data_IF_540446597930
#
_entry.id   IF_540446597930
#
_cell.length_a   1.000
_cell.length_b   1.000
_cell.length_c   1.000
_cell.angle_alpha   90.00
_cell.angle_beta   90.00
_cell.angle_gamma   90.00
#
_symmetry.space_group_name_H-M   'P 1'
#
loop_
_entity.id
_entity.type
_entity.pdbx_description
1 polymer ?
2 water ?
#
# COMPACT_ATOMS: atom_id res chain seq x y z
N UNK A 14 -7.46 8.79 13.54
CA UNK A 14 -7.82 9.07 14.96
C UNK A 14 -7.19 8.04 15.90
N UNK A 15 -7.55 6.76 15.73
CA UNK A 15 -7.01 5.70 16.57
C UNK A 15 -6.74 4.37 15.85
N UNK A 16 -5.64 4.30 15.09
CA UNK A 16 -5.29 3.08 14.35
C UNK A 16 -5.00 1.93 15.30
N UNK A 17 -5.41 0.73 14.92
CA UNK A 17 -5.16 -0.44 15.75
C UNK A 17 -5.06 -1.67 14.86
N UNK A 18 -3.92 -2.35 14.94
CA UNK A 18 -3.69 -3.53 14.13
C UNK A 18 -3.05 -4.62 14.98
N UNK A 19 -3.36 -5.87 14.67
CA UNK A 19 -2.81 -6.97 15.44
C UNK A 19 -2.22 -8.03 14.54
N UNK A 20 -0.97 -8.39 14.81
CA UNK A 20 -0.28 -9.41 14.03
C UNK A 20 -0.24 -10.71 14.82
N UNK A 21 -0.62 -11.81 14.19
CA UNK A 21 -0.59 -13.11 14.87
C UNK A 21 0.55 -13.96 14.35
N UNK A 22 1.25 -14.63 15.26
CA UNK A 22 2.38 -15.47 14.89
C UNK A 22 2.03 -16.55 13.88
N UNK A 23 0.74 -16.85 13.74
CA UNK A 23 0.30 -17.88 12.80
C UNK A 23 -0.98 -17.47 12.08
N UNK A 24 -1.34 -18.22 11.05
CA UNK A 24 -2.54 -17.91 10.29
C UNK A 24 -3.81 -18.20 11.07
N UNK A 25 -4.92 -17.70 10.56
CA UNK A 25 -6.21 -17.89 11.20
C UNK A 25 -6.24 -17.31 12.62
N UNK A 26 -5.38 -16.32 12.84
CA UNK A 26 -5.32 -15.62 14.12
C UNK A 26 -5.00 -16.52 15.32
N UNK A 27 -4.04 -17.41 15.11
CA UNK A 27 -3.59 -18.35 16.14
C UNK A 27 -2.20 -17.93 16.61
N UNK A 28 -1.80 -18.41 17.78
CA UNK A 28 -0.49 -18.08 18.30
C UNK A 28 -0.39 -16.72 18.95
N UNK A 29 0.82 -16.30 19.28
CA UNK A 29 1.04 -15.01 19.92
C UNK A 29 0.58 -13.86 19.03
N UNK A 30 0.11 -12.79 19.66
CA UNK A 30 -0.34 -11.61 18.95
C UNK A 30 0.53 -10.43 19.35
N UNK A 31 0.52 -9.40 18.51
CA UNK A 31 1.32 -8.20 18.74
C UNK A 31 0.51 -7.03 18.21
N UNK A 32 0.08 -6.17 19.13
CA UNK A 32 -0.75 -5.02 18.81
C UNK A 32 0.02 -3.72 18.59
N UNK A 33 -0.37 -2.98 17.55
CA UNK A 33 0.26 -1.70 17.24
C UNK A 33 -0.80 -0.62 17.06
N UNK A 34 -0.42 0.63 17.34
CA UNK A 34 -1.32 1.76 17.20
C UNK A 34 -0.54 2.90 16.56
N UNK A 35 0.69 2.61 16.17
CA UNK A 35 1.53 3.62 15.55
C UNK A 35 2.67 2.98 14.80
N UNK A 36 3.50 3.77 14.11
CA UNK A 36 4.63 3.24 13.35
C UNK A 36 5.51 2.30 14.16
N UNK A 37 6.03 1.28 13.49
CA UNK A 37 6.94 0.30 14.09
C UNK A 37 7.96 -0.04 13.01
N UNK A 38 9.20 0.48 13.14
CA UNK A 38 10.25 0.23 12.16
C UNK A 38 10.79 -1.20 12.12
N UNK A 39 10.59 -1.97 13.19
CA UNK A 39 11.09 -3.34 13.20
C UNK A 39 10.20 -4.24 14.05
N UNK A 40 9.37 -5.05 13.39
CA UNK A 40 8.44 -5.94 14.07
C UNK A 40 9.08 -6.92 15.05
N UNK A 41 10.34 -7.28 14.82
CA UNK A 41 11.01 -8.22 15.71
C UNK A 41 11.12 -7.62 17.12
N UNK A 42 11.02 -6.29 17.22
CA UNK A 42 11.10 -5.63 18.51
C UNK A 42 9.84 -5.88 19.35
N UNK A 43 8.82 -6.48 18.74
CA UNK A 43 7.59 -6.79 19.45
C UNK A 43 7.65 -8.28 19.82
N UNK A 44 8.73 -8.93 19.42
CA UNK A 44 8.90 -10.34 19.70
C UNK A 44 8.27 -11.20 18.62
N UNK A 45 7.75 -10.57 17.58
CA UNK A 45 7.14 -11.31 16.49
C UNK A 45 8.21 -12.07 15.71
N UNK A 46 8.04 -13.38 15.59
CA UNK A 46 8.99 -14.21 14.87
C UNK A 46 8.56 -14.24 13.41
N UNK A 47 7.26 -14.27 13.18
CA UNK A 47 6.72 -14.29 11.82
C UNK A 47 5.28 -13.82 11.79
N UNK A 48 4.88 -13.22 10.68
CA UNK A 48 3.52 -12.71 10.53
C UNK A 48 2.62 -13.77 9.88
N UNK A 49 1.96 -14.56 10.72
CA UNK A 49 1.07 -15.60 10.22
C UNK A 49 -0.25 -15.09 9.71
N UNK A 50 -0.82 -14.11 10.40
CA UNK A 50 -2.10 -13.53 9.98
C UNK A 50 -2.24 -12.13 10.56
N UNK A 51 -3.13 -11.34 9.97
CA UNK A 51 -3.32 -9.96 10.40
C UNK A 51 -4.78 -9.55 10.60
N UNK A 52 -5.02 -8.81 11.67
CA UNK A 52 -6.35 -8.32 12.00
C UNK A 52 -6.30 -6.80 12.15
N UNK A 53 -7.08 -6.10 11.33
CA UNK A 53 -7.10 -4.65 11.38
C UNK A 53 -8.38 -4.12 12.04
N UNK A 54 -8.25 -3.56 13.24
CA UNK A 54 -9.39 -3.03 13.98
C UNK A 54 -9.76 -1.65 13.46
N UNK A 55 -8.73 -0.84 13.21
CA UNK A 55 -8.92 0.51 12.71
C UNK A 55 -7.72 0.83 11.82
N UNK A 56 -7.97 1.00 10.52
CA UNK A 56 -6.91 1.28 9.58
C UNK A 56 -7.13 2.52 8.73
N UNK A 57 -6.55 2.57 7.53
CA UNK A 57 -5.70 1.52 6.95
C UNK A 57 -4.22 1.60 7.35
N UNK A 58 -3.52 0.50 7.14
CA UNK A 58 -2.10 0.41 7.44
C UNK A 58 -1.35 -0.04 6.19
N UNK A 59 -0.03 0.14 6.22
CA UNK A 59 0.80 -0.30 5.13
C UNK A 59 1.98 -1.04 5.76
N UNK A 60 2.19 -2.28 5.32
CA UNK A 60 3.29 -3.08 5.83
C UNK A 60 4.39 -3.17 4.79
N UNK A 61 5.64 -3.30 5.23
CA UNK A 61 6.78 -3.38 4.30
C UNK A 61 7.57 -4.66 4.49
N UNK A 62 8.17 -5.14 3.40
CA UNK A 62 8.97 -6.36 3.45
C UNK A 62 10.23 -6.18 4.29
N UNK A 63 10.83 -5.00 4.22
CA UNK A 63 12.05 -4.73 4.97
C UNK A 63 11.78 -3.81 6.15
N UNK A 64 12.76 -3.75 7.05
CA UNK A 64 12.66 -2.91 8.23
C UNK A 64 12.65 -1.44 7.84
N UNK A 65 12.29 -0.59 8.80
CA UNK A 65 12.24 0.85 8.57
C UNK A 65 11.38 1.30 7.40
N UNK A 66 10.24 0.64 7.22
CA UNK A 66 9.31 0.97 6.15
C UNK A 66 9.97 1.07 4.79
N UNK A 67 10.80 0.08 4.46
CA UNK A 67 11.47 0.05 3.17
C UNK A 67 11.06 -1.23 2.44
N UNK A 68 11.17 -1.22 1.12
CA UNK A 68 10.83 -2.41 0.36
C UNK A 68 9.39 -2.50 -0.11
N UNK A 69 9.00 -3.69 -0.54
CA UNK A 69 7.66 -3.92 -1.04
C UNK A 69 6.58 -3.60 -0.01
N UNK A 70 5.53 -2.93 -0.47
CA UNK A 70 4.41 -2.52 0.37
C UNK A 70 3.22 -3.45 0.28
N UNK A 71 2.44 -3.50 1.35
CA UNK A 71 1.24 -4.33 1.42
C UNK A 71 0.21 -3.51 2.18
N UNK A 72 -0.93 -3.25 1.55
CA UNK A 72 -1.97 -2.46 2.21
C UNK A 72 -2.92 -3.30 3.04
N UNK A 73 -3.12 -2.89 4.29
CA UNK A 73 -4.03 -3.60 5.18
C UNK A 73 -5.16 -2.66 5.57
N UNK A 74 -6.38 -3.05 5.22
CA UNK A 74 -7.54 -2.25 5.53
C UNK A 74 -8.36 -2.92 6.63
N UNK A 75 -9.29 -2.18 7.24
CA UNK A 75 -10.11 -2.74 8.31
C UNK A 75 -10.72 -4.06 7.85
N UNK A 76 -10.48 -5.11 8.63
CA UNK A 76 -10.99 -6.42 8.26
C UNK A 76 -10.02 -7.50 8.69
N UNK A 77 -10.18 -8.70 8.15
CA UNK A 77 -9.31 -9.80 8.53
C UNK A 77 -8.46 -10.35 7.39
N UNK A 78 -7.23 -10.75 7.73
CA UNK A 78 -6.29 -11.31 6.76
C UNK A 78 -5.77 -12.61 7.36
N UNK A 79 -6.57 -13.68 7.24
CA UNK A 79 -6.30 -15.04 7.74
C UNK A 79 -5.03 -15.75 7.31
N UNK A 80 -4.47 -15.38 6.16
CA UNK A 80 -3.26 -16.05 5.70
C UNK A 80 -2.37 -15.19 4.81
N UNK A 81 -1.10 -15.59 4.71
CA UNK A 81 -0.10 -14.87 3.93
C UNK A 81 -0.45 -14.62 2.47
N UNK A 82 -1.59 -15.12 2.01
CA UNK A 82 -1.98 -14.89 0.62
C UNK A 82 -3.23 -14.02 0.55
N UNK A 83 -3.47 -13.27 1.62
CA UNK A 83 -4.62 -12.38 1.71
C UNK A 83 -4.23 -10.91 1.50
N UNK A 84 -2.95 -10.61 1.67
CA UNK A 84 -2.44 -9.25 1.52
C UNK A 84 -1.42 -9.13 0.39
N UNK A 85 -0.77 -10.24 0.07
CA UNK A 85 0.20 -10.28 -1.01
C UNK A 85 -0.30 -11.38 -1.93
N UNK A 86 -1.16 -10.99 -2.87
CA UNK A 86 -1.75 -11.93 -3.83
C UNK A 86 -0.71 -12.66 -4.67
N UNK A 87 0.52 -12.71 -4.17
CA UNK A 87 1.61 -13.39 -4.86
C UNK A 87 2.49 -14.06 -3.82
N UNK A 88 2.93 -15.28 -4.11
CA UNK A 88 3.79 -16.01 -3.19
C UNK A 88 5.23 -15.54 -3.34
N UNK A 89 5.42 -14.23 -3.37
CA UNK A 89 6.75 -13.64 -3.53
C UNK A 89 7.57 -13.84 -2.26
N UNK A 90 6.94 -13.56 -1.13
CA UNK A 90 7.56 -13.69 0.17
C UNK A 90 6.49 -13.59 1.24
N UNK A 91 6.84 -13.97 2.47
CA UNK A 91 5.91 -13.92 3.59
C UNK A 91 6.42 -12.92 4.62
N UNK A 92 7.64 -12.45 4.42
CA UNK A 92 8.26 -11.49 5.32
C UNK A 92 7.51 -10.17 5.46
N UNK A 93 7.40 -9.73 6.70
CA UNK A 93 6.75 -8.49 7.06
C UNK A 93 7.66 -7.95 8.16
N UNK A 94 8.37 -6.86 7.88
CA UNK A 94 9.30 -6.32 8.86
C UNK A 94 8.94 -4.99 9.51
N UNK A 95 8.11 -4.19 8.85
CA UNK A 95 7.70 -2.91 9.43
C UNK A 95 6.28 -2.56 9.01
N UNK A 96 5.62 -1.74 9.82
CA UNK A 96 4.24 -1.33 9.59
C UNK A 96 4.00 0.09 10.07
N UNK A 97 3.04 0.78 9.45
CA UNK A 97 2.71 2.13 9.87
C UNK A 97 1.31 2.48 9.40
N UNK A 98 0.63 3.37 10.13
CA UNK A 98 -0.72 3.75 9.71
C UNK A 98 -0.57 4.60 8.45
N UNK A 99 -1.53 4.50 7.54
CA UNK A 99 -1.46 5.30 6.32
C UNK A 99 -2.10 6.65 6.61
N UNK A 100 -1.49 7.71 6.10
CA UNK A 100 -2.00 9.05 6.33
C UNK A 100 -3.32 9.33 5.62
N UNK A 101 -4.30 9.76 6.40
CA UNK A 101 -5.64 10.05 5.89
C UNK A 101 -5.80 11.51 5.44
N UNK A 102 -6.81 11.72 4.59
CA UNK A 102 -7.12 13.03 4.01
C UNK A 102 -6.13 13.36 2.90
N UNK B 14 -14.37 10.78 1.17
CA UNK B 14 -15.03 12.06 0.77
C UNK B 14 -14.90 12.31 -0.74
N UNK B 15 -13.91 13.11 -1.14
CA UNK B 15 -13.70 13.39 -2.55
C UNK B 15 -12.28 13.03 -2.99
N UNK B 16 -11.99 11.73 -3.12
CA UNK B 16 -10.67 11.23 -3.54
C UNK B 16 -10.33 11.78 -4.91
N UNK B 17 -9.15 12.38 -5.05
CA UNK B 17 -8.73 12.92 -6.34
C UNK B 17 -7.26 12.63 -6.57
N UNK B 18 -6.98 12.00 -7.70
CA UNK B 18 -5.61 11.63 -8.03
C UNK B 18 -5.29 11.94 -9.51
N UNK B 19 -4.07 12.39 -9.78
CA UNK B 19 -3.66 12.74 -11.14
C UNK B 19 -2.32 12.13 -11.54
N UNK B 20 -2.31 11.42 -12.67
CA UNK B 20 -1.10 10.79 -13.17
C UNK B 20 -0.53 11.52 -14.39
N UNK B 21 0.75 11.89 -14.32
CA UNK B 21 1.42 12.55 -15.44
C UNK B 21 2.28 11.51 -16.14
N UNK B 22 2.36 11.57 -17.46
CA UNK B 22 3.14 10.57 -18.20
C UNK B 22 4.66 10.66 -18.04
N UNK B 23 5.18 11.84 -17.73
CA UNK B 23 6.61 12.02 -17.52
C UNK B 23 6.87 12.43 -16.08
N UNK B 24 8.13 12.31 -15.65
CA UNK B 24 8.50 12.67 -14.30
C UNK B 24 8.42 14.18 -14.14
N UNK B 25 8.41 14.64 -12.90
CA UNK B 25 8.33 16.06 -12.60
C UNK B 25 7.06 16.71 -13.14
N UNK B 26 5.99 15.94 -13.20
CA UNK B 26 4.69 16.44 -13.63
C UNK B 26 4.67 17.07 -15.02
N UNK B 27 5.33 16.41 -15.96
CA UNK B 27 5.39 16.88 -17.34
C UNK B 27 4.57 15.95 -18.22
N UNK B 28 4.15 16.45 -19.38
CA UNK B 28 3.38 15.63 -20.30
C UNK B 28 1.89 15.56 -20.03
N UNK B 29 1.20 14.73 -20.80
CA UNK B 29 -0.24 14.55 -20.65
C UNK B 29 -0.59 14.03 -19.25
N UNK B 30 -1.73 14.48 -18.73
CA UNK B 30 -2.19 14.08 -17.40
C UNK B 30 -3.48 13.27 -17.46
N UNK B 31 -3.75 12.52 -16.40
CA UNK B 31 -4.94 11.68 -16.32
C UNK B 31 -5.47 11.70 -14.90
N UNK B 32 -6.67 12.26 -14.73
CA UNK B 32 -7.29 12.40 -13.41
C UNK B 32 -8.30 11.30 -13.08
N UNK B 33 -8.30 10.89 -11.82
CA UNK B 33 -9.22 9.86 -11.33
C UNK B 33 -9.87 10.31 -10.03
N UNK B 34 -11.06 9.80 -9.76
CA UNK B 34 -11.79 10.15 -8.55
C UNK B 34 -12.42 8.88 -8.01
N UNK B 35 -12.01 7.76 -8.59
CA UNK B 35 -12.52 6.47 -8.17
C UNK B 35 -11.64 5.37 -8.72
N UNK B 36 -11.94 4.10 -8.43
CA UNK B 36 -11.17 2.94 -8.90
C UNK B 36 -11.01 2.87 -10.41
N UNK B 37 -9.86 2.38 -10.86
CA UNK B 37 -9.57 2.21 -12.28
C UNK B 37 -8.77 0.91 -12.43
N UNK B 38 -9.42 -0.15 -12.94
CA UNK B 38 -8.79 -1.46 -13.14
C UNK B 38 -7.68 -1.53 -14.19
N UNK B 39 -7.66 -0.59 -15.13
CA UNK B 39 -6.63 -0.58 -16.17
C UNK B 39 -6.36 0.84 -16.65
N UNK B 40 -5.28 1.43 -16.13
CA UNK B 40 -4.90 2.80 -16.46
C UNK B 40 -4.75 3.09 -17.95
N UNK B 41 -4.53 2.05 -18.74
CA UNK B 41 -4.38 2.21 -20.17
C UNK B 41 -5.66 2.78 -20.80
N UNK B 42 -6.79 2.58 -20.14
CA UNK B 42 -8.08 3.06 -20.63
C UNK B 42 -8.16 4.59 -20.61
N UNK B 43 -7.25 5.22 -19.88
CA UNK B 43 -7.25 6.67 -19.80
C UNK B 43 -6.36 7.24 -20.90
N UNK B 44 -5.66 6.36 -21.61
CA UNK B 44 -4.78 6.80 -22.67
C UNK B 44 -3.35 6.93 -22.17
N UNK B 45 -3.17 6.72 -20.87
CA UNK B 45 -1.86 6.81 -20.24
C UNK B 45 -0.87 5.83 -20.87
N UNK B 46 0.24 6.35 -21.38
CA UNK B 46 1.28 5.53 -21.98
C UNK B 46 2.13 4.91 -20.88
N UNK B 47 2.41 5.70 -19.85
CA UNK B 47 3.20 5.24 -18.72
C UNK B 47 3.05 6.25 -17.58
N UNK B 48 3.31 5.79 -16.36
CA UNK B 48 3.23 6.65 -15.19
C UNK B 48 4.61 7.28 -14.96
N UNK B 49 4.68 8.60 -15.07
CA UNK B 49 5.94 9.31 -14.87
C UNK B 49 6.03 9.98 -13.51
N UNK B 50 4.90 10.49 -13.03
CA UNK B 50 4.84 11.15 -11.73
C UNK B 50 3.38 11.22 -11.31
N UNK B 51 3.16 11.34 -10.00
CA UNK B 51 1.81 11.38 -9.47
C UNK B 51 1.55 12.52 -8.49
N UNK B 52 0.38 13.13 -8.64
CA UNK B 52 -0.06 14.22 -7.79
C UNK B 52 -1.33 13.73 -7.08
N UNK B 53 -1.30 13.72 -5.75
CA UNK B 53 -2.47 13.29 -4.98
C UNK B 53 -3.10 14.48 -4.28
N UNK B 54 -4.27 14.89 -4.77
CA UNK B 54 -4.99 16.03 -4.20
C UNK B 54 -5.74 15.57 -2.96
N UNK B 55 -6.37 14.40 -3.06
CA UNK B 55 -7.13 13.84 -1.95
C UNK B 55 -6.98 12.32 -2.00
N UNK B 56 -6.53 11.73 -0.89
CA UNK B 56 -6.33 10.29 -0.85
C UNK B 56 -6.73 9.69 0.48
N UNK B 57 -6.09 8.59 0.91
CA UNK B 57 -5.01 7.89 0.21
C UNK B 57 -5.49 6.93 -0.87
N UNK B 58 -4.58 6.56 -1.75
CA UNK B 58 -4.87 5.62 -2.83
C UNK B 58 -3.84 4.50 -2.77
N UNK B 59 -4.16 3.39 -3.42
CA UNK B 59 -3.24 2.28 -3.52
C UNK B 59 -3.12 1.97 -5.01
N UNK B 60 -1.89 1.96 -5.51
CA UNK B 60 -1.66 1.66 -6.91
C UNK B 60 -1.15 0.24 -7.05
N UNK B 61 -1.29 -0.34 -8.24
CA UNK B 61 -0.83 -1.70 -8.46
C UNK B 61 0.00 -1.79 -9.72
N UNK B 62 1.02 -2.64 -9.67
CA UNK B 62 1.92 -2.86 -10.80
C UNK B 62 1.18 -3.36 -12.04
N UNK B 63 0.20 -4.24 -11.82
CA UNK B 63 -0.56 -4.82 -12.92
C UNK B 63 -2.03 -4.39 -12.90
N UNK B 64 -2.73 -4.65 -14.00
CA UNK B 64 -4.14 -4.29 -14.12
C UNK B 64 -5.01 -5.12 -13.17
N UNK B 65 -6.16 -4.57 -12.79
CA UNK B 65 -7.10 -5.23 -11.91
C UNK B 65 -6.57 -5.52 -10.51
N UNK B 66 -5.80 -4.58 -9.96
CA UNK B 66 -5.25 -4.71 -8.61
C UNK B 66 -4.38 -5.94 -8.38
N UNK B 67 -3.42 -6.17 -9.26
CA UNK B 67 -2.54 -7.32 -9.11
C UNK B 67 -1.07 -6.89 -9.08
N UNK B 68 -0.23 -7.74 -8.52
CA UNK B 68 1.19 -7.43 -8.44
C UNK B 68 1.52 -6.54 -7.26
N UNK B 69 2.70 -5.93 -7.32
CA UNK B 69 3.17 -5.05 -6.26
C UNK B 69 2.22 -3.88 -5.98
N UNK B 70 2.08 -3.56 -4.69
CA UNK B 70 1.22 -2.47 -4.23
C UNK B 70 2.05 -1.25 -3.90
N UNK B 71 1.47 -0.07 -4.06
CA UNK B 71 2.15 1.20 -3.79
C UNK B 71 1.16 2.16 -3.12
N UNK B 72 1.55 2.74 -1.99
CA UNK B 72 0.64 3.67 -1.31
C UNK B 72 0.83 5.12 -1.75
N UNK B 73 -0.28 5.77 -2.12
CA UNK B 73 -0.23 7.17 -2.52
C UNK B 73 -1.02 8.03 -1.53
N UNK B 74 -0.28 8.82 -0.77
CA UNK B 74 -0.88 9.70 0.22
C UNK B 74 -0.87 11.11 -0.33
N UNK B 75 -1.73 11.97 0.23
CA UNK B 75 -1.79 13.35 -0.22
C UNK B 75 -0.40 13.96 -0.32
N UNK B 76 -0.07 14.49 -1.50
CA UNK B 76 1.23 15.08 -1.72
C UNK B 76 1.71 14.82 -3.13
N UNK B 77 3.01 14.99 -3.36
CA UNK B 77 3.60 14.80 -4.68
C UNK B 77 4.58 13.63 -4.77
N UNK B 78 4.62 13.02 -5.95
CA UNK B 78 5.52 11.90 -6.27
C UNK B 78 6.04 12.23 -7.67
N UNK B 79 7.13 13.01 -7.75
CA UNK B 79 7.76 13.43 -9.01
C UNK B 79 8.49 12.39 -9.84
N UNK B 80 8.77 11.23 -9.26
CA UNK B 80 9.47 10.20 -10.00
C UNK B 80 9.12 8.81 -9.44
N UNK B 81 9.12 7.80 -10.30
CA UNK B 81 8.77 6.45 -9.89
C UNK B 81 9.38 6.01 -8.56
N UNK B 82 10.67 6.28 -8.37
CA UNK B 82 11.30 5.89 -7.12
C UNK B 82 10.82 6.73 -5.94
N UNK B 83 9.80 7.55 -6.16
CA UNK B 83 9.23 8.34 -5.07
C UNK B 83 8.11 7.53 -4.45
N UNK B 84 7.51 6.63 -5.24
CA UNK B 84 6.41 5.81 -4.75
C UNK B 84 6.78 4.34 -4.54
N UNK B 85 8.00 3.96 -4.89
CA UNK B 85 8.43 2.60 -4.63
C UNK B 85 9.87 2.56 -4.18
N UNK B 86 10.13 1.72 -3.19
CA UNK B 86 11.47 1.56 -2.65
C UNK B 86 11.92 0.10 -2.78
N UNK B 87 11.14 -0.72 -3.48
CA UNK B 87 11.50 -2.13 -3.66
C UNK B 87 12.49 -2.27 -4.80
N UNK B 88 12.63 -1.21 -5.59
CA UNK B 88 13.56 -1.22 -6.71
C UNK B 88 13.12 -2.19 -7.82
N UNK B 89 11.85 -2.60 -7.83
CA UNK B 89 11.40 -3.53 -8.86
C UNK B 89 10.99 -2.93 -10.19
N UNK B 90 9.98 -2.06 -10.19
CA UNK B 90 9.48 -1.51 -11.44
C UNK B 90 8.73 -0.18 -11.28
N UNK B 91 8.60 0.56 -12.39
CA UNK B 91 7.88 1.83 -12.37
C UNK B 91 6.51 1.63 -13.01
N UNK B 92 6.13 0.37 -13.16
CA UNK B 92 4.86 0.00 -13.75
C UNK B 92 3.70 0.31 -12.80
N UNK B 93 2.68 0.99 -13.32
CA UNK B 93 1.50 1.36 -12.55
C UNK B 93 0.30 1.16 -13.48
N UNK B 94 -0.48 0.11 -13.25
CA UNK B 94 -1.60 -0.22 -14.13
C UNK B 94 -3.01 -0.12 -13.58
N UNK B 95 -3.15 0.00 -12.27
CA UNK B 95 -4.47 0.14 -11.68
C UNK B 95 -4.39 0.91 -10.36
N UNK B 96 -5.45 1.65 -10.05
CA UNK B 96 -5.52 2.48 -8.86
C UNK B 96 -6.92 2.48 -8.26
N UNK B 97 -7.00 2.64 -6.94
CA UNK B 97 -8.28 2.71 -6.24
C UNK B 97 -8.12 3.44 -4.93
N UNK B 98 -9.15 4.20 -4.51
CA UNK B 98 -9.06 4.92 -3.24
C UNK B 98 -8.97 3.87 -2.14
N UNK B 99 -8.25 4.16 -1.06
CA UNK B 99 -8.15 3.19 0.02
C UNK B 99 -9.29 3.39 1.01
N UNK B 100 -9.93 2.29 1.40
CA UNK B 100 -11.04 2.31 2.36
C UNK B 100 -10.56 2.92 3.68
N UNK B 101 -11.17 4.03 4.09
CA UNK B 101 -10.77 4.68 5.33
C UNK B 101 -11.55 4.26 6.57
N UNK B 102 -10.81 4.08 7.66
CA UNK B 102 -11.33 3.66 8.96
C UNK B 102 -11.29 2.15 9.13
#
# INVERSE_FOLDING_TARGET
ASDHQTQAGKPQPLNPKIIIFEQENFQGHSHELSGPCPNLKETGMEKAGSVLVQAGPWVGYEQANCKGEQFVFEKGEYPRWDSWTSSRRTDSLSSLRPIKVDSQEH
ASDHQTQAGKPQPLNPKIIIFEQENFQGHSHELSGPCPNLKETGMEKAGSVLVQAGPWVGYEQANCKGEQFVFEKGEYPRWDSWTSSRRTDSLSSLRPIKVDSQEH
#
